data_IF_379925015360
#
_entry.id   IF_379925015360
#
_cell.length_a   1.000
_cell.length_b   1.000
_cell.length_c   1.000
_cell.angle_alpha   90.00
_cell.angle_beta   90.00
_cell.angle_gamma   90.00
#
_symmetry.space_group_name_H-M   'P 1'
#
loop_
_entity.id
_entity.type
_entity.pdbx_description
1 polymer ?
#
# COMPACT_ATOMS: atom_id res chain seq x y z
N UNK A 1 37.79 -70.46 -1.33
CA UNK A 1 36.72 -70.10 -1.02
C UNK A 1 35.90 -69.70 -2.11
N UNK A 2 35.15 -70.09 -2.88
CA UNK A 2 34.26 -69.27 -4.09
C UNK A 2 33.40 -68.80 -3.55
N UNK A 3 33.10 -67.21 -3.57
CA UNK A 3 31.91 -66.86 -2.97
C UNK A 3 30.99 -66.44 -4.50
N UNK A 4 29.24 -67.32 -3.95
CA UNK A 4 28.47 -67.09 -5.38
C UNK A 4 27.73 -65.90 -4.98
N UNK A 5 27.68 -64.64 -5.90
CA UNK A 5 27.18 -63.49 -6.16
C UNK A 5 25.63 -64.43 -6.69
N UNK A 6 24.67 -64.49 -5.88
CA UNK A 6 23.02 -64.46 -6.01
C UNK A 6 23.07 -63.43 -7.18
N UNK A 7 22.25 -63.58 -8.36
CA UNK A 7 22.14 -62.50 -9.57
C UNK A 7 20.58 -62.70 -9.36
N UNK A 8 20.08 -61.31 -8.43
CA UNK A 8 18.83 -60.64 -7.95
C UNK A 8 18.52 -59.92 -9.76
N UNK A 9 17.20 -60.92 -10.38
CA UNK A 9 16.46 -60.71 -11.07
C UNK A 9 15.88 -59.32 -10.67
N UNK A 10 16.14 -58.22 -11.44
CA UNK A 10 15.67 -57.41 -11.02
C UNK A 10 14.69 -57.14 -12.16
N UNK A 11 13.44 -57.11 -11.71
CA UNK A 11 12.34 -56.97 -12.75
C UNK A 11 11.94 -55.58 -13.27
N UNK A 12 12.12 -55.43 -14.44
CA UNK A 12 11.79 -54.12 -15.65
C UNK A 12 10.76 -53.76 -15.41
N UNK A 13 10.30 -52.37 -15.71
CA UNK A 13 9.01 -51.61 -15.25
C UNK A 13 8.88 -51.58 -16.14
N UNK A 14 7.57 -51.91 -16.62
CA UNK A 14 6.23 -51.99 -18.04
C UNK A 14 6.60 -50.45 -18.63
N UNK A 15 6.17 -50.36 -19.65
CA UNK A 15 5.77 -49.39 -19.92
C UNK A 15 4.40 -48.74 -19.98
N UNK A 16 3.65 -49.44 -19.44
CA UNK A 16 2.05 -49.22 -19.26
C UNK A 16 2.30 -48.97 -17.61
N UNK A 17 3.08 -49.90 -16.97
CA UNK A 17 3.00 -49.65 -15.14
C UNK A 17 3.61 -47.72 -15.07
N UNK A 18 4.66 -47.87 -16.28
CA UNK A 18 5.40 -46.10 -15.91
C UNK A 18 3.80 -45.13 -16.54
N UNK A 19 3.44 -45.18 -17.67
CA UNK A 19 2.04 -44.71 -18.17
C UNK A 19 1.00 -44.29 -17.17
N UNK A 20 0.79 -45.12 -16.49
CA UNK A 20 -0.52 -45.28 -15.14
C UNK A 20 0.08 -44.44 -14.14
N UNK A 21 1.29 -44.56 -13.96
CA UNK A 21 1.81 -43.49 -12.99
C UNK A 21 1.98 -42.18 -13.57
N UNK A 22 2.33 -41.85 -14.49
CA UNK A 22 2.92 -40.37 -14.84
C UNK A 22 1.26 -40.10 -14.79
N UNK A 23 0.32 -40.90 -15.62
CA UNK A 23 -1.47 -39.99 -15.43
C UNK A 23 -1.74 -40.06 -14.07
N UNK A 24 -1.67 -40.34 -13.12
CA UNK A 24 -2.23 -40.41 -11.92
C UNK A 24 -1.56 -38.93 -11.01
N UNK A 25 -0.47 -39.16 -11.65
CA UNK A 25 0.13 -38.08 -10.65
C UNK A 25 -0.59 -36.71 -11.47
N UNK A 26 -0.63 -37.25 -13.09
CA UNK A 26 -1.30 -35.25 -13.51
C UNK A 26 -2.83 -35.18 -13.77
N UNK A 27 -2.90 -36.25 -13.12
CA UNK A 27 -4.49 -35.86 -12.09
C UNK A 27 -4.31 -35.41 -10.96
N UNK A 28 -3.44 -35.60 -10.49
CA UNK A 28 -3.59 -35.29 -8.84
C UNK A 28 -2.63 -33.87 -8.84
N UNK A 29 -1.83 -33.41 -9.44
CA UNK A 29 -1.46 -32.46 -9.81
C UNK A 29 -2.49 -31.23 -10.71
N UNK A 30 -2.83 -31.74 -11.36
CA UNK A 30 -4.01 -30.70 -11.59
C UNK A 30 -5.29 -30.47 -11.25
N UNK A 31 -5.97 -31.89 -9.78
CA UNK A 31 -6.35 -31.18 -9.21
C UNK A 31 -6.07 -30.05 -7.93
N UNK A 32 -4.47 -30.16 -7.35
CA UNK A 32 -3.57 -29.85 -6.48
C UNK A 32 -3.57 -28.43 -6.97
N UNK A 33 -3.38 -28.51 -8.27
CA UNK A 33 -2.97 -26.80 -8.04
C UNK A 33 -4.26 -25.63 -8.43
N UNK A 34 -4.98 -25.71 -8.22
CA UNK A 34 -6.38 -24.52 -8.25
C UNK A 34 -6.59 -24.49 -6.78
N UNK A 35 -6.20 -25.78 -6.26
CA UNK A 35 -6.37 -26.02 -4.77
C UNK A 35 -5.45 -24.49 -3.90
N UNK A 36 -4.38 -25.14 -4.10
CA UNK A 36 -2.97 -24.82 -3.52
C UNK A 36 -3.20 -23.02 -3.57
N UNK A 37 -3.73 -22.84 -5.13
CA UNK A 37 -3.42 -21.17 -5.67
C UNK A 37 -4.56 -20.29 -4.75
N UNK A 38 -5.85 -21.58 -4.27
CA UNK A 38 -6.86 -20.76 -3.49
C UNK A 38 -6.47 -20.25 -2.18
N UNK A 39 -5.78 -21.71 -1.57
CA UNK A 39 -5.28 -21.49 -0.09
C UNK A 39 -4.50 -20.57 0.07
N UNK A 40 -3.16 -20.26 -0.57
CA UNK A 40 -2.37 -19.04 -0.85
C UNK A 40 -2.89 -17.42 -1.03
N UNK A 41 -4.02 -17.51 -1.69
CA UNK A 41 -4.63 -16.17 -2.02
C UNK A 41 -5.22 -16.13 -0.72
N UNK A 42 -6.13 -17.14 -0.06
CA UNK A 42 -6.98 -16.75 1.16
C UNK A 42 -5.38 -16.46 1.92
N UNK A 43 -4.60 -16.74 2.58
CA UNK A 43 -3.13 -16.33 3.34
C UNK A 43 -3.16 -15.22 3.00
N UNK A 44 -2.59 -14.79 1.52
CA UNK A 44 -2.18 -13.54 1.40
C UNK A 44 -3.28 -12.41 2.14
N UNK A 45 -4.29 -12.62 1.78
CA UNK A 45 -5.41 -11.78 2.19
C UNK A 45 -5.55 -11.67 3.51
N UNK A 46 -5.34 -12.85 4.30
CA UNK A 46 -5.31 -12.44 5.67
C UNK A 46 -4.35 -12.24 6.36
N UNK A 47 -3.28 -11.74 5.38
CA UNK A 47 -2.21 -10.88 6.08
C UNK A 47 -2.19 -9.66 5.61
N UNK A 48 -2.66 -9.17 4.53
CA UNK A 48 -2.48 -8.14 4.11
C UNK A 48 -4.19 -7.38 5.27
N UNK A 49 -4.92 -8.00 5.57
CA UNK A 49 -5.55 -7.75 6.70
C UNK A 49 -5.28 -7.50 8.15
N UNK A 50 -4.18 -8.37 8.23
CA UNK A 50 -3.38 -7.92 9.52
C UNK A 50 -2.70 -6.84 9.75
N UNK A 51 -2.33 -6.67 8.38
CA UNK A 51 -1.40 -5.66 7.89
C UNK A 51 -1.75 -4.15 8.42
N UNK A 52 -3.25 -3.81 7.89
CA UNK A 52 -4.30 -2.80 7.81
C UNK A 52 -4.27 -3.02 9.62
N UNK A 53 -4.52 -3.67 10.26
CA UNK A 53 -4.87 -3.64 11.37
C UNK A 53 -4.05 -3.36 12.34
N UNK A 54 -2.57 -3.66 11.82
CA UNK A 54 -1.65 -3.33 12.48
C UNK A 54 -1.43 -1.44 12.20
N UNK A 55 -1.10 -1.38 10.76
CA UNK A 55 -1.49 0.21 11.08
C UNK A 55 -2.40 1.23 11.31
N UNK A 56 -3.85 0.52 11.39
CA UNK A 56 -4.34 1.39 12.73
C UNK A 56 -4.29 1.48 14.09
N UNK A 57 -3.85 -0.10 14.88
CA UNK A 57 -3.43 0.18 15.83
C UNK A 57 -2.23 1.12 15.78
N UNK A 58 -1.37 1.20 14.99
CA UNK A 58 0.31 1.82 15.10
C UNK A 58 -0.28 3.57 15.08
N UNK A 59 -1.16 4.26 13.99
CA UNK A 59 -2.35 5.39 13.77
C UNK A 59 -2.86 5.77 15.05
N UNK A 60 -4.00 4.66 15.64
CA UNK A 60 -4.16 5.02 17.08
C UNK A 60 -3.07 5.51 18.36
N UNK A 61 -1.87 4.61 18.32
CA UNK A 61 -0.75 4.66 19.58
C UNK A 61 -0.11 6.06 19.19
N UNK A 62 0.01 6.64 18.17
CA UNK A 62 0.32 7.66 17.38
C UNK A 62 -0.26 8.40 17.90
N UNK A 63 -2.46 8.94 17.36
CA UNK A 63 -2.55 9.97 18.14
C UNK A 63 -3.00 10.02 19.51
N UNK A 64 -2.71 8.63 20.38
CA UNK A 64 -2.96 8.87 21.67
C UNK A 64 -1.46 9.82 22.63
N UNK A 65 -0.46 9.66 21.41
CA UNK A 65 1.08 10.13 22.38
C UNK A 65 0.87 11.96 21.46
N UNK A 66 0.36 11.96 20.36
CA UNK A 66 0.44 13.43 19.50
C UNK A 66 -0.98 14.41 19.78
N UNK A 67 -1.93 13.51 20.34
CA UNK A 67 -3.06 14.30 20.29
C UNK A 67 -4.44 14.56 19.02
N UNK A 68 -2.79 13.99 17.43
CA UNK A 68 -3.78 14.18 16.64
C UNK A 68 -3.36 13.34 15.64
N UNK A 69 -3.95 12.88 14.32
CA UNK A 69 -3.60 11.88 13.66
C UNK A 69 -2.22 12.62 12.60
N UNK A 70 -1.25 11.49 12.43
CA UNK A 70 -0.28 11.97 11.62
C UNK A 70 -0.76 12.63 10.26
N UNK A 71 0.14 13.61 9.73
CA UNK A 71 0.24 14.44 8.75
C UNK A 71 0.17 13.17 7.46
N UNK A 72 -0.56 13.35 6.57
CA UNK A 72 -0.81 12.41 5.38
C UNK A 72 0.73 12.36 4.80
N UNK A 73 1.12 13.53 4.42
CA UNK A 73 2.11 14.29 4.00
C UNK A 73 2.76 15.23 4.67
N UNK A 74 4.01 15.81 5.48
CA UNK A 74 4.31 16.09 6.48
C UNK A 74 4.46 18.41 5.40
N UNK A 75 4.89 18.22 4.53
CA UNK A 75 5.25 19.18 3.80
C UNK A 75 4.04 19.63 3.24
N UNK A 76 2.94 18.61 2.74
CA UNK A 76 1.80 18.85 1.83
C UNK A 76 2.10 18.15 0.61
N UNK A 77 1.20 18.23 -0.07
CA UNK A 77 1.61 17.84 -2.01
C UNK A 77 2.12 19.21 -2.65
N UNK A 78 2.60 18.95 -3.71
CA UNK A 78 3.23 19.77 -4.74
C UNK A 78 2.51 20.44 -5.22
N UNK A 79 2.89 21.89 -5.31
CA UNK A 79 2.03 22.74 -5.61
C UNK A 79 3.48 23.50 -6.47
N UNK A 80 2.77 24.62 -7.40
CA UNK A 80 3.76 25.25 -8.63
C UNK A 80 5.00 26.21 -7.15
N UNK A 81 4.67 26.55 -6.16
CA UNK A 81 4.79 27.47 -5.30
C UNK A 81 5.29 26.56 -3.98
N UNK A 82 6.53 26.30 -4.05
CA UNK A 82 7.48 26.03 -2.55
C UNK A 82 6.86 25.40 -1.87
N UNK A 83 7.65 23.71 -1.41
CA UNK A 83 7.67 23.28 -0.05
C UNK A 83 8.06 24.02 1.07
N UNK A 84 7.39 23.85 1.72
CA UNK A 84 7.44 25.02 2.89
C UNK A 84 8.90 25.38 3.64
N UNK A 85 9.35 26.40 4.46
CA UNK A 85 10.75 26.58 4.59
C UNK A 85 11.44 24.86 5.82
N UNK A 86 10.80 23.92 5.97
CA UNK A 86 11.42 22.73 6.29
C UNK A 86 11.76 21.53 5.66
N UNK A 87 11.09 21.96 3.90
CA UNK A 87 10.67 20.55 2.75
C UNK A 87 10.90 19.69 3.44
N UNK A 88 10.10 19.03 4.64
CA UNK A 88 9.73 17.69 5.19
C UNK A 88 8.79 16.90 4.42
N UNK A 89 9.32 15.73 4.20
CA UNK A 89 8.07 15.17 2.64
C UNK A 89 8.26 13.92 3.48
N UNK A 90 8.10 13.56 4.69
CA UNK A 90 7.80 12.44 5.07
C UNK A 90 6.23 12.21 4.92
N UNK A 91 5.66 10.92 4.49
CA UNK A 91 4.18 10.43 5.14
C UNK A 91 4.08 9.89 6.13
N UNK A 92 2.89 9.96 6.47
CA UNK A 92 2.17 9.34 7.88
C UNK A 92 2.58 7.82 8.09
N UNK A 93 2.97 6.81 7.03
CA UNK A 93 4.27 5.40 7.47
C UNK A 93 5.02 5.97 8.23
N UNK A 94 5.60 7.13 7.99
CA UNK A 94 7.25 7.34 8.26
C UNK A 94 6.98 7.55 10.01
N UNK A 95 5.68 8.15 10.37
CA UNK A 95 5.73 8.78 11.55
C UNK A 95 5.02 7.76 12.53
N UNK A 96 4.67 6.68 11.75
CA UNK A 96 4.49 5.40 12.58
C UNK A 96 5.25 4.09 12.88
N UNK A 97 6.71 4.43 12.43
CA UNK A 97 7.94 3.52 12.30
C UNK A 97 7.93 2.89 13.91
N UNK A 98 8.16 3.82 14.89
CA UNK A 98 8.34 3.71 16.35
C UNK A 98 6.86 2.59 16.86
N UNK A 99 5.76 2.96 16.47
CA UNK A 99 4.63 2.00 16.27
C UNK A 99 4.59 0.67 16.07
N UNK A 100 5.48 0.24 14.83
CA UNK A 100 5.55 -0.91 14.25
C UNK A 100 7.09 -1.10 14.57
N UNK A 101 7.54 -1.28 15.79
CA UNK A 101 8.97 -1.25 16.53
C UNK A 101 10.35 -1.27 15.05
N UNK A 102 9.94 0.01 14.62
CA UNK A 102 11.18 0.49 13.60
C UNK A 102 11.63 1.97 14.34
N UNK A 103 11.90 1.66 15.84
CA UNK A 103 12.05 3.16 15.79
C UNK A 103 14.11 3.24 15.97
N UNK A 104 14.69 2.24 15.44
CA UNK A 104 16.03 2.58 14.86
C UNK A 104 15.73 3.21 13.03
N UNK A 105 14.81 2.62 12.55
CA UNK A 105 14.95 3.59 11.27
C UNK A 105 14.30 4.98 11.42
N UNK A 106 13.19 5.18 12.55
CA UNK A 106 12.59 6.06 12.69
C UNK A 106 13.62 7.38 13.10
N UNK A 107 14.36 6.97 14.22
CA UNK A 107 15.61 7.75 14.69
C UNK A 107 16.58 8.20 13.33
N UNK A 108 16.80 7.07 12.63
CA UNK A 108 17.67 7.47 11.22
C UNK A 108 17.06 8.96 10.26
N UNK A 109 16.07 8.39 10.22
CA UNK A 109 14.97 9.84 9.41
C UNK A 109 15.03 11.16 10.30
N UNK A 110 14.94 11.10 11.15
CA UNK A 110 14.73 11.84 12.33
C UNK A 110 16.07 12.49 12.29
N UNK A 111 17.00 12.18 12.46
CA UNK A 111 18.86 12.74 12.29
C UNK A 111 18.95 13.47 11.24
N UNK A 112 18.39 12.83 10.38
CA UNK A 112 18.61 13.49 8.65
C UNK A 112 17.97 14.58 8.63
N UNK A 113 16.39 14.54 8.53
CA UNK A 113 15.30 15.76 8.73
C UNK A 113 16.28 16.98 9.29
N UNK A 114 16.52 16.91 10.81
CA UNK A 114 17.38 17.83 11.29
C UNK A 114 18.19 18.16 11.32
N UNK A 115 19.31 17.75 10.22
CA UNK A 115 20.50 17.80 9.68
C UNK A 115 20.46 18.77 8.25
N UNK A 116 19.21 18.64 7.43
CA UNK A 116 19.31 19.13 6.31
C UNK A 116 18.22 20.33 6.38
N UNK A 117 17.93 20.89 7.67
CA UNK A 117 16.68 22.15 7.80
C UNK A 117 17.59 23.07 7.33
N UNK A 118 18.73 23.39 6.73
CA UNK A 118 19.45 24.43 6.28
C UNK A 118 19.80 24.27 4.85
N UNK A 119 19.29 23.25 4.12
CA UNK A 119 18.98 23.17 2.73
C UNK A 119 18.42 22.19 1.89
N UNK A 120 16.70 22.31 2.76
CA UNK A 120 15.62 21.53 2.14
C UNK A 120 15.27 20.44 2.12
N UNK A 121 15.51 19.70 3.59
CA UNK A 121 15.08 18.54 4.79
C UNK A 121 14.15 17.46 3.87
N UNK A 122 15.34 16.65 2.87
CA UNK A 122 14.69 15.48 2.32
C UNK A 122 15.06 14.48 3.23
N UNK A 123 13.90 13.54 2.95
CA UNK A 123 14.20 12.12 3.53
C UNK A 123 14.64 11.25 2.97
N UNK A 124 15.14 11.59 1.42
CA UNK A 124 15.53 10.49 0.52
C UNK A 124 17.27 10.21 0.75
N UNK A 125 17.49 10.78 1.72
CA UNK A 125 18.82 10.98 1.94
C UNK A 125 19.21 10.45 3.08
N UNK A 126 19.43 9.05 3.14
CA UNK A 126 19.92 8.27 3.90
C UNK A 126 20.67 6.78 3.48
N UNK A 127 21.11 6.16 4.25
CA UNK A 127 21.72 4.57 3.25
C UNK A 127 20.61 3.83 3.85
N UNK A 128 19.67 3.97 4.59
CA UNK A 128 18.42 2.93 5.16
C UNK A 128 17.19 3.20 4.64
N UNK A 129 17.67 4.27 3.41
CA UNK A 129 15.91 5.08 2.91
C UNK A 129 15.31 3.83 2.32
N UNK A 130 16.14 2.86 1.64
CA UNK A 130 15.59 1.31 0.93
C UNK A 130 14.83 0.31 2.19
N UNK A 131 15.06 0.52 3.25
CA UNK A 131 14.77 -0.64 4.34
C UNK A 131 13.14 -1.07 4.17
N UNK A 132 12.97 -2.09 4.15
CA UNK A 132 11.19 -2.80 3.48
C UNK A 132 10.95 -2.91 5.01
N UNK A 133 9.82 -2.42 5.18
CA UNK A 133 9.06 -2.42 7.11
C UNK A 133 8.04 -3.30 6.35
N UNK A 134 8.05 -4.57 6.55
CA UNK A 134 6.86 -6.08 6.46
C UNK A 134 5.49 -5.64 7.03
N UNK A 135 5.25 -4.29 7.38
CA UNK A 135 3.97 -4.10 7.90
C UNK A 135 3.25 -3.39 6.92
N UNK A 136 3.94 -2.79 6.07
CA UNK A 136 3.54 -1.88 5.12
C UNK A 136 3.39 -2.36 3.53
N UNK A 137 3.75 -3.72 3.78
CA UNK A 137 4.09 -4.35 2.33
C UNK A 137 2.98 -5.68 2.53
N UNK A 138 2.03 -5.79 1.24
CA UNK A 138 1.08 -6.66 1.42
C UNK A 138 1.43 -7.69 0.51
N UNK A 139 1.69 -9.01 0.81
CA UNK A 139 2.52 -10.21 0.04
C UNK A 139 1.10 -10.44 -1.56
N UNK A 140 0.30 -10.13 -1.79
CA UNK A 140 -0.62 -10.26 -2.48
C UNK A 140 -0.22 -9.72 -3.88
N UNK A 141 0.31 -8.16 -3.35
CA UNK A 141 0.84 -7.54 -4.64
C UNK A 141 2.03 -8.27 -5.22
N UNK A 142 2.35 -8.60 -6.71
CA UNK A 142 3.39 -8.80 -7.04
C UNK A 142 4.56 -8.44 -7.55
N UNK A 143 4.27 -6.82 -7.31
CA UNK A 143 5.52 -5.58 -7.59
C UNK A 143 6.06 -5.14 -5.98
N UNK A 144 5.26 -5.80 -4.98
CA UNK A 144 6.06 -5.75 -3.61
C UNK A 144 6.83 -6.82 -3.62
N UNK A 145 7.96 -6.41 -2.32
CA UNK A 145 8.66 -5.35 -1.78
C UNK A 145 8.86 -3.95 -2.68
N UNK A 146 8.26 -2.70 -2.91
CA UNK A 146 9.36 -1.59 -3.83
C UNK A 146 10.34 -1.18 -3.04
N UNK A 147 11.80 -1.54 -2.93
CA UNK A 147 12.39 -0.38 -2.24
C UNK A 147 13.28 0.61 -2.86
N UNK A 148 12.79 0.98 -3.93
CA UNK A 148 13.75 1.96 -5.01
C UNK A 148 12.33 2.41 -6.25
N UNK A 149 12.66 3.59 -6.44
CA UNK A 149 12.26 4.44 -7.71
C UNK A 149 13.09 5.32 -8.05
N UNK A 150 13.02 4.24 -9.57
CA UNK A 150 14.51 4.33 -10.47
C UNK A 150 13.80 6.04 -11.00
N UNK A 151 15.39 6.72 -11.74
CA UNK A 151 14.82 7.70 -12.42
C UNK A 151 14.72 9.15 -11.77
N UNK A 152 14.75 9.25 -10.62
CA UNK A 152 13.73 10.64 -10.56
C UNK A 152 15.55 11.85 -10.37
N UNK A 153 16.45 11.71 -11.14
CA UNK A 153 17.15 12.94 -11.36
C UNK A 153 18.26 12.80 -10.84
N UNK A 154 18.56 11.91 -9.81
CA UNK A 154 19.77 11.59 -8.96
C UNK A 154 20.43 10.74 -8.92
N UNK A 155 21.67 10.43 -9.47
CA UNK A 155 22.47 9.35 -10.15
C UNK A 155 22.95 8.24 -8.66
N UNK A 156 22.63 9.08 -7.53
CA UNK A 156 22.78 8.06 -6.27
C UNK A 156 21.66 8.11 -4.96
N UNK A 157 20.14 8.44 -5.63
CA UNK A 157 19.44 8.26 -4.79
C UNK A 157 18.33 7.19 -4.83
N UNK A 158 17.96 6.16 -4.52
CA UNK A 158 16.50 5.71 -4.70
C UNK A 158 15.56 6.26 -3.80
N UNK A 159 14.76 6.49 -4.16
CA UNK A 159 13.64 7.49 -3.31
C UNK A 159 12.93 6.77 -2.05
N UNK A 160 13.58 5.66 -1.90
CA UNK A 160 13.34 4.65 -1.14
C UNK A 160 12.06 3.06 -0.70
N UNK A 161 11.63 2.70 0.31
CA UNK A 161 10.95 1.88 0.34
C UNK A 161 9.48 2.79 0.19
N UNK A 162 8.36 1.56 0.00
CA UNK A 162 7.05 1.56 -0.78
C UNK A 162 6.68 0.78 -0.02
N UNK A 163 4.99 1.52 0.13
CA UNK A 163 4.31 0.53 1.06
C UNK A 163 2.87 0.58 0.16
N UNK A 164 2.16 -0.47 -0.19
CA UNK A 164 0.82 -1.31 -0.32
C UNK A 164 -0.31 -0.75 0.00
N UNK A 165 -0.27 0.53 1.29
CA UNK A 165 -1.19 1.25 1.98
C UNK A 165 -1.47 2.90 1.39
N UNK A 166 -2.39 3.55 1.33
CA UNK A 166 -2.27 5.15 1.11
C UNK A 166 -3.60 5.28 2.31
N UNK A 167 -3.28 6.35 3.03
CA UNK A 167 -4.46 7.26 3.68
C UNK A 167 -5.35 8.13 3.10
N UNK A 168 -6.40 8.15 3.33
CA UNK A 168 -7.84 8.45 2.92
C UNK A 168 -7.64 10.54 2.77
N UNK A 169 -7.64 11.27 1.92
CA UNK A 169 -7.78 12.37 1.65
C UNK A 169 -9.05 12.70 1.65
N UNK A 170 -10.02 12.26 1.34
CA UNK A 170 -11.36 12.71 0.93
C UNK A 170 -12.07 11.94 -0.04
N UNK A 171 -13.09 12.70 -0.79
CA UNK A 171 -14.55 11.71 -2.41
C UNK A 171 -13.79 12.08 -3.41
N UNK A 172 -13.00 13.47 -3.26
CA UNK A 172 -12.52 14.24 -4.58
C UNK A 172 -11.24 13.96 -5.10
N UNK A 173 -10.57 14.72 -6.11
CA UNK A 173 -9.20 14.60 -6.62
C UNK A 173 -8.64 15.73 -5.76
N UNK A 174 -7.22 15.56 -5.15
CA UNK A 174 -6.64 16.32 -4.46
C UNK A 174 -5.81 17.45 -4.89
N UNK A 175 -5.79 18.38 -4.50
CA UNK A 175 -5.59 20.11 -5.29
C UNK A 175 -4.48 19.97 -4.22
N UNK A 176 -3.20 20.29 -5.71
CA UNK A 176 -2.06 21.12 -4.80
C UNK A 176 -1.77 22.06 -4.18
N UNK A 177 -2.90 22.68 -3.46
CA UNK A 177 -3.10 23.76 -2.93
C UNK A 177 -3.25 23.06 -1.31
N UNK A 178 -2.56 21.95 -1.03
CA UNK A 178 -3.28 21.13 0.61
C UNK A 178 -4.89 21.51 0.88
N UNK A 179 -5.47 21.66 0.33
CA UNK A 179 -6.84 22.31 0.71
C UNK A 179 -7.34 20.40 1.68
N UNK A 180 -8.05 20.79 2.41
CA UNK A 180 -8.86 19.80 3.55
C UNK A 180 -10.10 19.32 2.18
N UNK A 181 -9.89 18.31 1.93
CA UNK A 181 -10.95 17.52 1.29
C UNK A 181 -11.91 16.61 1.89
N UNK A 182 -11.58 16.63 3.28
CA UNK A 182 -12.99 16.02 3.89
C UNK A 182 -12.25 15.06 4.80
N UNK A 183 -11.15 14.22 4.17
CA UNK A 183 -10.48 12.85 4.47
C UNK A 183 -9.77 12.61 5.65
N UNK A 184 -9.27 12.34 6.42
CA UNK A 184 -8.46 11.93 7.54
C UNK A 184 -6.64 12.46 7.38
N UNK A 185 -6.56 11.62 6.46
CA UNK A 185 -4.60 11.44 6.29
C UNK A 185 -4.83 12.59 4.78
N UNK A 186 -5.31 13.67 4.63
CA UNK A 186 -4.45 14.70 3.73
C UNK A 186 -3.31 15.60 3.97
N UNK A 187 -2.94 16.62 2.65
CA UNK A 187 -1.34 17.44 3.06
C UNK A 187 -1.39 18.17 4.55
N UNK A 188 -0.65 18.23 5.29
CA UNK A 188 -0.44 18.80 6.28
C UNK A 188 -1.57 18.37 7.03
N UNK A 189 -1.79 17.93 7.01
CA UNK A 189 -3.52 16.92 8.24
C UNK A 189 -2.94 17.22 9.69
N UNK A 190 -3.67 17.28 10.25
CA UNK A 190 -3.55 17.23 11.90
C UNK A 190 -5.42 17.62 12.90
N UNK A 191 -5.51 15.81 12.13
CA UNK A 191 -7.03 15.69 12.45
C UNK A 191 -6.95 14.72 13.63
N UNK A 192 -7.98 15.35 14.88
CA UNK A 192 -8.09 14.66 15.88
C UNK A 192 -9.55 13.13 15.53
N UNK A 193 -9.29 12.26 16.24
CA UNK A 193 -10.60 10.98 16.24
C UNK A 193 -11.98 11.61 16.92
N UNK A 194 -11.77 12.65 17.52
CA UNK A 194 -12.56 13.89 17.87
C UNK A 194 -13.63 14.47 16.78
N UNK A 195 -12.74 14.45 15.48
CA UNK A 195 -13.10 15.89 14.53
C UNK A 195 -13.86 14.60 13.19
N UNK A 196 -14.05 13.24 14.04
CA UNK A 196 -14.93 12.55 12.50
C UNK A 196 -16.43 12.62 13.31
N UNK A 197 -16.79 13.37 12.86
CA UNK A 197 -18.31 13.43 13.43
C UNK A 197 -19.37 12.42 12.69
N UNK A 198 -19.13 11.82 11.68
CA UNK A 198 -19.54 10.48 10.73
C UNK A 198 -19.40 9.35 11.13
N UNK A 199 -18.56 9.20 11.99
CA UNK A 199 -18.45 8.19 12.80
C UNK A 199 -17.59 7.56 12.74
N UNK A 200 -16.38 6.91 13.30
CA UNK A 200 -15.20 6.01 13.53
C UNK A 200 -15.34 4.95 12.80
N UNK A 201 -16.35 4.34 12.86
CA UNK A 201 -16.96 2.64 12.42
C UNK A 201 -17.20 2.60 10.59
N UNK A 202 -17.59 4.32 10.17
CA UNK A 202 -17.93 4.63 9.24
C UNK A 202 -17.08 5.73 8.45
N UNK A 203 -16.22 5.51 9.35
CA UNK A 203 -14.94 6.76 7.80
C UNK A 203 -13.78 6.06 7.63
N UNK A 204 -12.80 6.07 6.43
CA UNK A 204 -12.17 5.39 5.82
C UNK A 204 -10.70 6.15 6.21
N UNK A 205 -10.05 5.42 6.81
CA UNK A 205 -8.51 5.73 7.32
C UNK A 205 -7.37 5.23 6.01
N UNK A 206 -7.40 4.35 6.23
CA UNK A 206 -6.39 3.93 5.61
C UNK A 206 -7.05 2.29 4.49
N UNK A 207 -6.53 2.26 3.13
CA UNK A 207 -6.91 1.53 1.93
C UNK A 207 -5.44 0.99 1.07
N UNK A 208 -5.70 -0.38 0.69
CA UNK A 208 -5.04 -1.06 -0.47
C UNK A 208 -4.61 -0.34 -1.05
N UNK A 209 -3.63 -0.08 -2.13
CA UNK A 209 -3.08 0.38 -3.38
C UNK A 209 -1.65 -0.86 -3.97
N UNK A 210 -1.75 -0.45 -5.00
CA UNK A 210 -0.78 -1.53 -6.17
C UNK A 210 0.45 -0.80 -6.24
N UNK A 211 1.10 -1.07 -6.08
CA UNK A 211 2.64 -1.18 -6.58
C UNK A 211 3.04 -0.91 -8.06
N UNK A 212 3.38 -0.17 -8.80
CA UNK A 212 4.30 -0.52 -10.39
C UNK A 212 5.91 -0.66 -9.81
N UNK A 213 6.32 -1.64 -11.06
CA UNK A 213 7.62 -1.73 -11.12
C UNK A 213 8.18 -0.63 -11.99
N UNK A 214 9.29 0.33 -12.03
CA UNK A 214 9.87 1.20 -13.05
C UNK A 214 10.77 0.43 -13.96
N UNK A 215 9.64 0.81 -14.84
CA UNK A 215 10.55 0.01 -16.44
C UNK A 215 10.77 2.06 -17.05
N UNK A 216 12.12 2.08 -17.10
CA UNK A 216 12.20 3.06 -17.79
C UNK A 216 11.73 4.95 -16.98
N UNK A 217 10.99 4.72 -16.34
CA UNK A 217 10.24 5.99 -15.76
C UNK A 217 10.14 5.83 -14.51
N UNK A 218 9.70 6.77 -13.33
CA UNK A 218 9.71 6.65 -11.89
C UNK A 218 7.55 6.24 -11.91
N UNK A 219 7.20 5.58 -11.02
CA UNK A 219 6.33 5.51 -9.99
C UNK A 219 6.22 5.69 -8.62
N UNK A 220 5.05 6.78 -8.69
CA UNK A 220 5.37 7.02 -7.40
C UNK A 220 4.31 6.32 -6.36
N UNK A 221 3.45 6.15 -6.57
CA UNK A 221 2.45 4.83 -6.02
C UNK A 221 3.19 4.57 -4.85
N UNK A 222 2.72 4.30 -3.18
CA UNK A 222 3.55 4.18 -2.41
C UNK A 222 4.80 4.83 -2.05
N UNK A 223 4.98 5.85 -2.50
CA UNK A 223 6.55 6.38 -1.66
C UNK A 223 6.44 6.74 -0.65
N UNK A 224 6.95 6.31 0.06
CA UNK A 224 6.82 7.17 1.74
C UNK A 224 7.60 7.90 2.08
N UNK A 225 9.02 7.80 1.11
CA UNK A 225 10.29 9.16 1.90
C UNK A 225 9.91 10.35 1.20
N UNK A 226 9.01 10.35 -0.23
CA UNK A 226 8.99 11.71 -0.71
C UNK A 226 7.68 11.24 -1.16
N UNK A 227 6.50 11.67 -0.78
CA UNK A 227 4.89 11.50 -0.42
C UNK A 227 3.92 12.68 -1.20
N UNK A 228 5.18 13.78 -1.91
CA UNK A 228 4.55 15.45 -1.77
C UNK A 228 3.69 15.21 -3.39
N UNK A 229 3.95 14.07 -3.87
CA UNK A 229 3.22 13.64 -5.27
C UNK A 229 2.14 12.91 -5.10
N UNK A 230 1.54 12.75 -3.60
CA UNK A 230 0.34 12.11 -3.25
C UNK A 230 0.33 10.60 -3.36
N UNK A 231 1.80 10.52 -3.61
CA UNK A 231 2.06 8.48 -3.49
C UNK A 231 1.16 7.94 -1.84
N UNK A 232 0.95 7.93 -1.55
CA UNK A 232 0.34 7.39 0.27
C UNK A 232 -0.56 7.85 0.22
N UNK A 233 -1.53 8.28 -0.71
CA UNK A 233 -3.15 9.15 -0.48
C UNK A 233 -3.67 8.68 -1.55
N UNK A 234 -4.88 8.18 -1.33
CA UNK A 234 -6.20 7.82 -1.70
C UNK A 234 -7.66 8.69 -1.59
N UNK A 235 -8.18 8.77 -2.89
CA UNK A 235 -9.39 9.39 -2.94
C UNK A 235 -10.68 8.21 -3.06
N UNK A 236 -11.79 8.61 -2.37
CA UNK A 236 -13.12 7.78 -2.79
C UNK A 236 -14.16 8.09 -3.87
N UNK A 237 -13.62 9.09 -4.41
CA UNK A 237 -14.01 9.87 -5.35
C UNK A 237 -14.48 8.88 -6.93
N UNK A 238 -13.78 7.59 -6.60
CA UNK A 238 -13.68 6.61 -7.77
C UNK A 238 -13.95 5.02 -6.89
N UNK A 239 -14.69 4.15 -6.97
CA UNK A 239 -14.83 3.24 -6.71
C UNK A 239 -13.60 1.97 -6.74
N UNK A 240 -13.59 0.89 -5.98
CA UNK A 240 -12.22 0.60 -5.45
C UNK A 240 -11.98 -0.52 -7.04
N UNK A 241 -10.99 -0.82 -7.07
CA UNK A 241 -10.18 -1.34 -8.18
C UNK A 241 -11.26 -1.02 -9.66
N UNK A 242 -10.62 0.97 -10.00
CA UNK A 242 -11.76 1.30 -11.25
C UNK A 242 -10.67 0.79 -12.11
N UNK A 243 -11.59 1.51 -13.29
CA UNK A 243 -10.53 0.87 -14.62
C UNK A 243 -9.78 2.55 -15.16
N UNK A 244 -10.69 3.18 -14.47
CA UNK A 244 -10.11 4.47 -14.59
C UNK A 244 -8.68 4.90 -14.24
N UNK A 245 -7.88 5.83 -14.64
CA UNK A 245 -6.27 6.24 -14.54
C UNK A 245 -5.91 6.41 -13.45
N UNK A 246 -5.48 6.35 -12.58
CA UNK A 246 -4.70 7.07 -11.22
C UNK A 246 -4.15 8.33 -11.84
N UNK A 247 -4.61 9.55 -11.28
CA UNK A 247 -3.90 10.59 -11.55
C UNK A 247 -2.83 11.20 -10.51
N UNK A 248 -1.47 10.76 -10.82
CA UNK A 248 -0.49 10.94 -10.09
C UNK A 248 0.58 12.22 -10.30
N UNK A 249 0.05 13.42 -11.19
CA UNK A 249 1.63 14.35 -11.51
C UNK A 249 2.04 13.77 -12.65
N UNK A 250 1.50 12.72 -14.04
CA UNK A 250 1.97 11.68 -15.01
C UNK A 250 3.54 11.07 -13.73
N UNK A 251 3.53 10.96 -13.22
CA UNK A 251 4.71 10.04 -12.37
C UNK A 251 4.12 8.69 -11.54
N UNK A 252 3.48 7.90 -12.92
CA UNK A 252 3.07 6.95 -12.61
C UNK A 252 3.18 6.02 -13.66
N UNK A 253 3.54 4.72 -13.09
CA UNK A 253 3.39 3.43 -14.84
C UNK A 253 2.25 2.87 -15.20
N UNK A 254 1.74 2.81 -15.92
CA UNK A 254 0.27 2.20 -15.85
C UNK A 254 0.66 0.59 -16.03
N UNK A 255 -0.03 -0.29 -15.15
CA UNK A 255 0.01 -1.86 -15.05
C UNK A 255 -1.14 -1.82 -15.66
N UNK A 256 -1.77 -2.71 -16.97
CA UNK A 256 -2.50 -2.99 -17.37
C UNK A 256 -3.31 -3.61 -16.64
N UNK A 257 -4.95 -3.39 -17.08
CA UNK A 257 -5.74 -3.74 -15.95
C UNK A 257 -5.54 -4.14 -14.61
N UNK A 258 -4.72 -3.32 -14.00
CA UNK A 258 -4.64 -3.57 -12.44
C UNK A 258 -4.40 -1.97 -11.68
N UNK A 259 -3.63 -1.12 -12.03
CA UNK A 259 -3.44 0.01 -11.99
C UNK A 259 -3.12 0.93 -13.11
N UNK A 260 -3.98 1.18 -13.83
CA UNK A 260 -4.00 2.44 -14.80
C UNK A 260 -3.50 3.39 -14.10
N UNK A 261 -3.16 4.53 -15.40
CA UNK A 261 -2.35 6.02 -15.38
C UNK A 261 -3.48 6.83 -16.12
N UNK A 262 -3.63 7.96 -15.44
CA UNK A 262 -4.47 8.69 -16.11
C UNK A 262 -4.53 10.29 -15.54
N UNK A 263 -3.80 11.41 -16.64
CA UNK A 263 -4.09 12.73 -16.20
C UNK A 263 -3.16 13.07 -15.26
N UNK A 264 -2.87 14.56 -15.09
CA UNK A 264 -2.32 15.05 -14.51
C UNK A 264 -2.27 15.33 -12.91
N UNK A 265 -3.73 15.38 -12.35
CA UNK A 265 -4.09 15.27 -10.75
C UNK A 265 -3.81 14.71 -10.04
N UNK A 266 -4.33 14.54 -8.28
CA UNK A 266 -3.85 13.90 -7.70
C UNK A 266 -5.07 12.99 -7.13
N UNK A 267 -5.33 11.35 -7.72
CA UNK A 267 -6.36 10.86 -7.87
C UNK A 267 -5.63 9.42 -7.27
N UNK A 268 -5.64 8.93 -6.27
CA UNK A 268 -5.27 7.22 -6.63
C UNK A 268 -6.91 6.78 -6.12
N UNK A 269 -6.94 5.95 -6.47
CA UNK A 269 -8.18 5.12 -6.43
C UNK A 269 -7.84 3.90 -5.12
N UNK A 270 -8.57 3.30 -4.16
CA UNK A 270 -7.89 1.62 -4.18
C UNK A 270 -7.42 0.62 -4.46
N UNK A 271 -6.69 -0.12 -4.94
CA UNK A 271 -6.63 -1.34 -5.23
C UNK A 271 -6.01 -2.43 -5.21
N UNK A 272 -6.41 -3.83 -5.23
CA UNK A 272 -5.50 -4.52 -4.41
C UNK A 272 -6.33 -6.05 -5.64
N UNK A 273 -5.12 -6.85 -5.69
CA UNK A 273 -5.02 -8.68 -6.29
C UNK A 273 -6.42 -9.20 -5.72
N UNK A 274 -6.81 -9.26 -4.14
CA UNK A 274 -7.54 -9.53 -4.11
C UNK A 274 -9.12 -9.55 -4.80
N UNK A 275 -9.68 -10.98 -4.60
CA UNK A 275 -10.69 -11.13 -5.49
C UNK A 275 -11.69 -10.45 -5.03
N UNK A 276 -12.49 -9.47 -6.12
CA UNK A 276 -13.89 -8.67 -5.94
C UNK A 276 -13.74 -7.38 -5.03
N UNK A 277 -12.79 -7.18 -4.26
CA UNK A 277 -12.62 -6.07 -3.42
C UNK A 277 -11.05 -5.44 -3.00
N UNK A 278 -11.06 -4.73 -2.00
CA UNK A 278 -9.81 -4.09 -1.31
C UNK A 278 -10.21 -4.42 0.18
N UNK A 279 -9.25 -4.43 0.77
CA UNK A 279 -9.15 -4.45 2.31
C UNK A 279 -8.71 -2.99 3.01
N UNK A 280 -9.29 -2.58 3.87
CA UNK A 280 -9.66 -0.65 4.46
C UNK A 280 -9.79 -0.64 5.86
N UNK A 281 -8.77 0.06 6.27
CA UNK A 281 -9.27 0.14 7.68
C UNK A 281 -9.78 1.68 7.83
N UNK A 282 -10.80 1.56 8.66
CA UNK A 282 -11.71 2.86 9.39
C UNK A 282 -10.67 3.53 10.63
N UNK A 283 -11.99 4.35 10.74
CA UNK A 283 -11.09 5.54 11.88
C UNK A 283 -11.28 4.97 13.65
N UNK A 284 -11.85 3.63 13.61
CA UNK A 284 -12.03 3.17 15.07
C UNK A 284 -10.81 1.48 14.94
N UNK A 285 -10.05 1.96 13.94
CA UNK A 285 -9.03 0.79 13.61
C UNK A 285 -9.80 -0.72 13.64
N UNK A 286 -10.92 -0.75 12.92
CA UNK A 286 -10.98 -2.29 12.35
C UNK A 286 -10.83 -1.89 10.97
N UNK A 287 -10.85 -3.30 10.69
CA UNK A 287 -10.83 -3.75 9.27
C UNK A 287 -11.82 -4.18 8.25
N UNK A 288 -12.16 -3.67 7.65
CA UNK A 288 -13.22 -4.22 6.11
C UNK A 288 -13.05 -5.21 5.10
N UNK A 289 -13.88 -5.43 4.47
CA UNK A 289 -13.55 -5.66 3.01
C UNK A 289 -14.74 -4.94 1.97
N UNK A 290 -14.33 -4.20 1.03
CA UNK A 290 -15.06 -3.58 0.43
C UNK A 290 -15.02 -4.22 -1.01
N UNK A 291 -16.32 -4.15 -1.20
CA UNK A 291 -16.71 -4.80 -3.11
C UNK A 291 -16.48 -3.88 -3.81
N UNK A 292 -15.91 -4.39 -5.17
CA UNK A 292 -15.99 -3.11 -6.44
C UNK A 292 -17.37 -3.40 -6.76
N UNK A 293 -18.30 -3.92 -6.57
CA UNK A 293 -19.85 -3.26 -6.81
C UNK A 293 -20.62 -2.34 -5.75
N UNK A 294 -19.66 -1.88 -4.69
CA UNK A 294 -20.10 -0.78 -3.81
C UNK A 294 -20.90 0.32 -4.76
N UNK A 295 -21.80 0.86 -4.19
CA UNK A 295 -22.69 1.91 -4.34
C UNK A 295 -21.64 3.00 -4.43
N UNK A 296 -21.00 3.97 -5.53
CA UNK A 296 -20.39 4.94 -5.21
C UNK A 296 -20.80 6.27 -4.36
N UNK A 297 -22.11 6.82 -4.00
CA UNK A 297 -22.02 7.31 -3.42
C UNK A 297 -22.10 7.06 -1.36
N UNK A 298 -22.19 5.65 -1.47
CA UNK A 298 -21.84 4.94 -0.16
C UNK A 298 -20.63 5.24 -0.15
N UNK A 299 -19.72 4.60 -1.13
CA UNK A 299 -18.52 4.59 -0.80
C UNK A 299 -17.62 5.88 -0.84
N UNK A 300 -18.03 7.56 -1.71
CA UNK A 300 -17.62 8.80 -1.47
C UNK A 300 -17.86 9.15 -0.17
N UNK A 301 -19.05 8.63 0.88
CA UNK A 301 -19.19 9.25 2.10
C UNK A 301 -18.76 8.54 2.86
N UNK A 302 -18.19 7.67 2.68
CA UNK A 302 -17.35 6.65 3.88
C UNK A 302 -15.69 7.33 3.60
N UNK A 303 -15.66 7.91 2.84
CA UNK A 303 -14.49 9.00 2.64
C UNK A 303 -13.91 10.27 3.11
N UNK A 304 -15.53 10.62 3.77
CA UNK A 304 -15.65 12.00 4.53
C UNK A 304 -15.62 12.01 5.83
N UNK A 305 -14.81 12.79 7.30
CA UNK A 305 -14.79 12.76 8.37
C UNK A 305 -16.17 13.68 8.83
N UNK A 306 -16.57 14.48 8.01
CA UNK A 306 -17.73 15.80 8.40
C UNK A 306 -18.59 16.13 7.53
N UNK A 307 -18.70 15.23 6.53
CA UNK A 307 -19.88 15.22 5.95
C UNK A 307 -21.56 15.22 5.92
N UNK A 308 -21.50 14.08 7.01
CA UNK A 308 -22.76 14.07 7.55
C UNK A 308 -24.00 13.34 6.67
N UNK A 309 -22.99 12.38 5.99
CA UNK A 309 -24.09 11.69 5.41
C UNK A 309 -24.08 10.58 6.12
N UNK A 310 -25.43 9.65 5.84
CA UNK A 310 -26.02 8.65 5.94
C UNK A 310 -25.35 7.30 5.68
N UNK A 311 -24.41 6.72 6.26
CA UNK A 311 -23.61 5.29 5.37
C UNK A 311 -24.52 4.03 5.73
N UNK A 312 -25.39 3.65 4.62
CA UNK A 312 -26.26 2.78 4.31
C UNK A 312 -25.19 1.17 4.29
N UNK A 313 -25.22 -0.08 4.94
CA UNK A 313 -24.59 -1.27 5.45
C UNK A 313 -23.77 -1.53 4.03
N UNK A 314 -22.80 -1.75 3.74
CA UNK A 314 -21.49 -1.90 2.84
C UNK A 314 -20.72 -3.45 3.40
#
# INVERSE_FOLDING_TARGET
MRCRFASRSRQGFTLIELLVVIAIIAILIGLLLPAVQKVREAAARMKCQNNVKQIGIALHSYHDANSTLPPGVSAGFHGLASYGPDWDRRSWPIFLLPYVEQDNLFRFVEARVQVVSVSGGHTIFFNEVGTVVSAFVCPSDPNAPKNLTAGAGTPNAGQGAHTNYAGCVGNTTASYTNADLGGMLYGKSRVRLTDVNDGLSNTLMTGEILLSQDTGSHDTRGRMHNAVHAGVSFSTGLPPNTTVGDEQQSYCIPVPNRAPCGGSGLRLSLRSNHTGGVNVGLGDGSVRFITNNINLTTYQSLGTRAGGEVVADY
#
